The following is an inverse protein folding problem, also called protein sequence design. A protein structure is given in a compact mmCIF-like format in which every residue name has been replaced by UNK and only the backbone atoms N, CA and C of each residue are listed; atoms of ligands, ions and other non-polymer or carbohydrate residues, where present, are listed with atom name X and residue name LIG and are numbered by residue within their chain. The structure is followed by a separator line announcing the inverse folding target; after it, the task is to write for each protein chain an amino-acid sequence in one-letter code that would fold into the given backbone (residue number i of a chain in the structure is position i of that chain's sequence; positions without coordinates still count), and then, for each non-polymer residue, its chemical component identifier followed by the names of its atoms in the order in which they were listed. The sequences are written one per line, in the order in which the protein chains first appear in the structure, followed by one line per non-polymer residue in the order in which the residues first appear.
data_IF_749080036804
#
_entry.id   IF_749080036804
#
_cell.length_a   1.000
_cell.length_b   1.000
_cell.length_c   1.000
_cell.angle_alpha   90.00
_cell.angle_beta   90.00
_cell.angle_gamma   90.00
#
_symmetry.space_group_name_H-M   'P 1'
#
loop_
_entity.id
_entity.type
_entity.pdbx_description
1 polymer ?
#
# COMPACT_ATOMS: atom_id res chain seq x y z
N UNK A 1 2.45 -6.26 -13.28
CA UNK A 1 2.55 -6.73 -14.36
C UNK A 1 0.84 -7.55 -14.01
N UNK A 2 -0.12 -7.07 -16.02
CA UNK A 2 -1.67 -7.60 -15.76
C UNK A 2 -1.43 -9.07 -15.12
N UNK A 3 -2.49 -9.36 -14.06
CA UNK A 3 -3.12 -10.93 -14.05
C UNK A 3 -2.21 -11.51 -13.16
N UNK A 4 -0.74 -10.80 -13.01
CA UNK A 4 -0.15 -11.95 -11.53
C UNK A 4 -0.54 -11.28 -10.09
N UNK A 5 -1.59 -10.48 -10.07
CA UNK A 5 -1.55 -9.98 -8.42
C UNK A 5 -2.58 -11.51 -7.92
N UNK A 6 -2.21 -11.78 -6.80
CA UNK A 6 -2.91 -12.93 -5.96
C UNK A 6 -3.14 -11.91 -4.38
N UNK A 7 -4.73 -11.42 -3.86
CA UNK A 7 -4.64 -11.04 -2.93
C UNK A 7 -5.70 -12.39 -1.85
N UNK A 8 -4.88 -12.22 -0.89
CA UNK A 8 -5.51 -12.62 0.26
C UNK A 8 -6.03 -12.49 1.20
N UNK A 9 -6.90 -13.06 1.96
CA UNK A 9 -8.19 -12.65 2.61
C UNK A 9 -8.00 -13.26 3.77
N UNK A 10 -7.34 -12.77 5.59
CA UNK A 10 -7.00 -13.87 6.84
C UNK A 10 -8.31 -13.63 7.49
N UNK A 11 -9.68 -14.17 7.81
CA UNK A 11 -10.53 -13.97 8.47
C UNK A 11 -10.47 -14.35 10.15
N UNK A 12 -9.85 -13.53 11.11
CA UNK A 12 -9.32 -13.47 12.59
C UNK A 12 -7.55 -13.48 12.56
N UNK A 13 -7.47 -13.13 13.33
CA UNK A 13 -5.95 -12.79 14.31
C UNK A 13 -4.95 -14.03 13.34
N UNK A 14 -4.04 -13.07 12.83
CA UNK A 14 -2.86 -14.35 11.85
C UNK A 14 -1.99 -15.51 13.62
N UNK A 15 -2.23 -16.60 13.40
CA UNK A 15 -2.18 -17.43 13.76
C UNK A 15 -2.55 -17.84 15.59
N UNK A 16 -3.61 -17.09 15.69
CA UNK A 16 -4.26 -16.94 16.76
C UNK A 16 -3.80 -16.17 17.96
N UNK A 17 -2.73 -15.31 17.78
CA UNK A 17 -2.36 -14.84 18.56
C UNK A 17 -2.77 -13.95 19.27
N UNK A 18 -3.06 -14.37 20.87
CA UNK A 18 -3.79 -13.26 21.63
C UNK A 18 -3.22 -12.27 22.54
N UNK A 19 -2.11 -11.86 21.58
CA UNK A 19 -1.29 -10.70 22.93
C UNK A 19 0.03 -10.45 21.69
N UNK A 20 0.82 -9.38 22.76
CA UNK A 20 2.27 -9.09 22.42
C UNK A 20 3.18 -8.78 23.78
N UNK A 21 4.20 -9.94 23.72
CA UNK A 21 4.78 -9.64 24.48
C UNK A 21 6.44 -9.13 23.93
N UNK A 22 6.40 -7.64 24.48
CA UNK A 22 7.69 -7.25 23.56
C UNK A 22 8.70 -6.82 25.19
N UNK A 23 9.83 -7.67 24.74
CA UNK A 23 11.15 -7.52 25.77
C UNK A 23 12.31 -6.04 25.01
N UNK A 24 12.55 -5.40 25.99
CA UNK A 24 13.44 -4.45 26.07
C UNK A 24 14.31 -4.75 26.85
N UNK A 25 15.73 -3.51 26.92
CA UNK A 25 16.57 -3.39 28.23
C UNK A 25 16.30 -2.10 28.79
N UNK A 26 15.89 -1.76 29.80
CA UNK A 26 15.33 -0.99 30.56
C UNK A 26 16.42 0.44 30.72
N UNK A 27 16.66 1.53 30.14
CA UNK A 27 17.77 2.81 30.94
C UNK A 27 17.85 2.86 32.47
N UNK A 28 16.58 2.36 32.81
CA UNK A 28 16.88 2.69 34.27
C UNK A 28 18.01 1.91 35.66
N UNK A 29 17.87 0.52 34.83
CA UNK A 29 18.84 -0.77 35.48
C UNK A 29 19.08 -1.64 34.71
N UNK A 30 19.02 -0.94 33.69
CA UNK A 30 19.67 -2.37 32.41
C UNK A 30 19.24 -3.77 32.58
N UNK A 31 18.52 -3.70 33.12
CA UNK A 31 17.51 -4.79 33.12
C UNK A 31 16.63 -5.22 31.92
N UNK A 32 16.50 -6.19 30.83
CA UNK A 32 15.57 -7.36 30.34
C UNK A 32 14.08 -7.20 31.07
N UNK A 33 13.31 -5.95 30.99
CA UNK A 33 12.06 -6.40 30.63
C UNK A 33 11.22 -6.46 29.99
N UNK A 34 10.05 -7.16 30.49
CA UNK A 34 8.88 -7.93 29.47
C UNK A 34 8.05 -7.00 29.63
N UNK A 35 7.21 -6.38 28.49
CA UNK A 35 5.56 -5.10 28.49
C UNK A 35 4.61 -6.91 27.66
N UNK A 36 3.74 -7.08 28.35
CA UNK A 36 2.83 -7.81 28.06
C UNK A 36 1.51 -7.15 27.63
N UNK A 37 0.65 -7.26 26.68
CA UNK A 37 -0.11 -6.62 25.77
C UNK A 37 -1.35 -7.83 25.35
N UNK A 38 -2.94 -7.52 25.37
CA UNK A 38 -3.29 -6.71 26.49
C UNK A 38 -3.27 -6.92 27.59
N UNK A 39 -3.14 -5.67 28.73
CA UNK A 39 -3.12 -5.67 30.21
C UNK A 39 -3.97 -6.26 30.89
N UNK A 40 -5.53 -6.57 30.41
CA UNK A 40 -6.41 -7.00 30.68
C UNK A 40 -6.77 -8.51 30.92
N UNK A 41 -5.64 -9.05 30.25
CA UNK A 41 -5.49 -10.59 29.63
C UNK A 41 -4.55 -11.35 29.92
N UNK A 42 -4.22 -12.84 30.51
CA UNK A 42 -3.29 -13.16 30.16
C UNK A 42 -2.95 -14.08 28.60
N UNK A 43 -2.37 -13.67 28.11
CA UNK A 43 -1.68 -14.01 26.73
C UNK A 43 -1.99 -15.34 27.15
N UNK A 44 -2.21 -16.40 25.80
CA UNK A 44 -1.89 -17.92 26.16
C UNK A 44 -0.75 -18.52 25.09
N UNK A 45 -1.20 -17.60 24.11
CA UNK A 45 -0.47 -17.58 22.63
C UNK A 45 0.08 -16.24 22.03
N UNK A 46 1.18 -15.64 22.57
CA UNK A 46 1.72 -13.92 22.59
C UNK A 46 2.62 -14.00 21.21
N UNK A 47 2.52 -12.79 20.67
CA UNK A 47 4.17 -12.79 19.68
C UNK A 47 4.37 -12.28 20.70
N UNK A 48 5.62 -13.02 20.50
CA UNK A 48 6.91 -12.80 20.99
C UNK A 48 8.34 -12.09 20.16
N UNK A 49 8.62 -10.62 21.00
CA UNK A 49 9.55 -9.94 20.10
C UNK A 49 10.97 -9.24 20.85
N UNK A 50 11.91 -9.81 20.57
CA UNK A 50 12.76 -8.93 21.48
C UNK A 50 13.58 -7.70 20.70
N UNK A 51 13.44 -6.78 21.24
CA UNK A 51 14.55 -5.65 20.63
C UNK A 51 15.54 -5.19 21.72
N UNK A 52 16.87 -5.19 20.76
CA UNK A 52 18.07 -4.21 21.15
C UNK A 52 18.59 -3.10 21.42
N UNK A 53 17.32 -2.23 20.78
CA UNK A 53 17.60 -0.76 20.22
C UNK A 53 16.57 0.10 20.97
N UNK A 54 15.60 -0.84 21.54
CA UNK A 54 14.68 0.04 22.65
C UNK A 54 14.99 -0.16 23.95
N UNK A 55 15.09 1.20 24.74
CA UNK A 55 15.42 1.69 25.99
C UNK A 55 14.53 2.54 26.95
N UNK A 56 13.66 3.31 26.17
CA UNK A 56 12.51 3.91 26.98
C UNK A 56 11.58 2.86 26.63
N UNK A 57 11.25 3.04 27.96
CA UNK A 57 9.31 2.59 28.35
C UNK A 57 8.30 2.52 27.45
N UNK A 58 8.31 4.10 27.47
CA UNK A 58 6.98 4.39 26.27
C UNK A 58 7.40 4.37 24.81
N UNK A 59 8.46 4.02 24.64
CA UNK A 59 8.88 3.76 22.99
C UNK A 59 8.67 1.96 22.96
N UNK A 60 8.64 1.05 24.07
CA UNK A 60 8.55 -0.23 24.06
C UNK A 60 6.64 -0.64 23.91
N UNK A 61 6.29 0.54 24.92
CA UNK A 61 4.49 0.64 24.85
C UNK A 61 4.34 0.63 23.64
N UNK A 62 4.68 2.24 22.70
CA UNK A 62 4.22 2.57 21.17
C UNK A 62 4.31 1.08 20.62
N UNK A 63 5.86 0.52 20.28
CA UNK A 63 5.86 -0.71 19.67
C UNK A 63 4.88 -2.00 20.18
N UNK A 64 4.98 -2.08 20.82
CA UNK A 64 4.24 -3.11 21.13
C UNK A 64 2.83 -3.00 21.22
N UNK A 65 2.13 -1.79 21.03
CA UNK A 65 1.00 -1.49 20.51
C UNK A 65 0.41 -1.45 19.35
N UNK A 66 1.27 -1.04 18.49
CA UNK A 66 1.45 -0.56 17.09
C UNK A 66 1.01 -2.29 16.63
N UNK A 67 2.47 -3.06 16.97
CA UNK A 67 2.22 -4.06 15.97
C UNK A 67 0.94 -5.42 17.02
N UNK A 68 0.58 -5.02 18.83
CA UNK A 68 -0.91 -5.36 18.17
C UNK A 68 -2.00 -5.42 17.60
N UNK A 69 -2.12 -3.92 17.09
CA UNK A 69 -2.89 -3.35 16.31
C UNK A 69 -3.02 -3.74 14.79
N UNK A 70 -1.97 -4.14 13.84
CA UNK A 70 -1.38 -4.75 12.96
C UNK A 70 -2.03 -6.41 13.13
N UNK A 71 -1.73 -7.12 14.40
CA UNK A 71 -2.21 -7.83 14.29
C UNK A 71 -4.21 -8.55 14.34
N UNK A 72 -4.47 -7.25 14.86
CA UNK A 72 -6.10 -7.14 14.67
C UNK A 72 -6.61 -6.45 13.40
N UNK A 73 -6.03 -5.48 12.42
CA UNK A 73 -6.50 -4.94 11.79
C UNK A 73 -5.86 -5.13 10.63
N UNK A 74 -4.61 -6.19 10.49
CA UNK A 74 -4.27 -6.78 9.14
C UNK A 74 -5.50 -7.45 8.60
N UNK A 75 -5.86 -8.10 7.68
CA UNK A 75 -6.95 -8.50 6.98
C UNK A 75 -6.56 -9.01 5.18
N UNK A 76 -6.03 -8.26 4.74
CA UNK A 76 -5.39 -8.40 3.63
C UNK A 76 -4.31 -8.54 3.54
N UNK A 77 -3.15 -9.32 2.17
CA UNK A 77 -2.11 -9.75 1.97
C UNK A 77 -2.39 -9.32 0.29
N UNK A 78 -1.32 -8.92 -0.10
CA UNK A 78 -1.18 -8.37 -1.38
C UNK A 78 0.37 -9.08 -2.13
N UNK A 79 0.02 -10.22 -3.04
CA UNK A 79 1.46 -10.65 -3.80
C UNK A 79 1.42 -10.21 -5.29
N UNK A 80 2.52 -9.11 -5.79
CA UNK A 80 2.10 -8.59 -7.33
C UNK A 80 3.60 -8.47 -7.82
N UNK A 81 3.84 -9.43 -8.81
CA UNK A 81 5.25 -8.74 -10.36
C UNK A 81 4.80 -7.53 -10.53
N UNK A 82 6.01 -6.56 -10.51
CA UNK A 82 6.18 -5.40 -10.48
C UNK A 82 7.54 -5.28 -11.29
N UNK A 83 7.94 -4.24 -12.40
CA UNK A 83 8.82 -3.75 -13.21
C UNK A 83 10.03 -3.53 -12.39
N UNK A 84 11.16 -3.05 -12.47
CA UNK A 84 12.29 -3.04 -11.92
C UNK A 84 12.57 -1.28 -10.97
N UNK A 85 11.30 -0.35 -11.55
CA UNK A 85 10.94 0.72 -10.91
C UNK A 85 10.78 0.48 -9.21
N UNK A 86 10.38 -0.84 -8.90
CA UNK A 86 10.16 -0.93 -7.86
C UNK A 86 11.05 -1.13 -6.98
N UNK A 87 11.83 -0.88 -7.37
CA UNK A 87 13.62 -0.81 -6.43
C UNK A 87 13.77 0.75 -5.85
N UNK A 88 12.80 1.04 -5.98
CA UNK A 88 12.78 3.02 -5.76
C UNK A 88 12.05 2.63 -4.06
N UNK A 89 11.04 1.30 -3.75
CA UNK A 89 10.32 1.52 -2.83
C UNK A 89 11.43 0.71 -1.66
N UNK A 90 10.97 1.36 -0.33
CA UNK A 90 11.76 1.18 0.90
C UNK A 90 10.73 0.00 1.41
N UNK A 91 10.88 -0.73 2.65
CA UNK A 91 10.20 -1.47 3.36
C UNK A 91 9.37 -0.18 4.21
N UNK A 92 8.07 -0.61 4.29
CA UNK A 92 7.03 0.27 5.30
C UNK A 92 6.73 1.50 4.15
N UNK A 93 7.22 1.07 2.49
CA UNK A 93 6.18 2.71 2.11
C UNK A 93 4.65 2.31 1.84
N UNK A 94 4.11 3.26 1.68
CA UNK A 94 2.97 3.34 1.76
C UNK A 94 2.33 3.20 0.23
N UNK A 95 1.76 1.86 -0.08
CA UNK A 95 1.57 2.26 -2.01
C UNK A 95 -0.26 2.08 -1.96
N UNK A 96 -0.21 2.43 -3.39
CA UNK A 96 -1.35 2.30 -4.16
C UNK A 96 -1.64 1.11 -5.16
N UNK A 97 -2.19 0.16 -4.55
CA UNK A 97 -2.32 -1.29 -5.29
C UNK A 97 -3.84 -0.88 -6.30
N UNK A 98 -3.75 -1.20 -7.07
CA UNK A 98 -5.32 -1.37 -7.82
C UNK A 98 -5.41 -2.83 -7.68
N UNK A 99 -6.79 -3.22 -7.77
CA UNK A 99 -7.36 -4.44 -7.56
C UNK A 99 -7.05 -5.65 -8.78
N UNK A 100 -6.39 -6.11 -9.56
CA UNK A 100 -6.11 -6.87 -10.47
C UNK A 100 -6.64 -8.04 -10.89
N UNK A 101 -6.65 -8.75 -9.53
CA UNK A 101 -8.23 -10.07 -9.34
C UNK A 101 -9.17 -9.94 -10.08
N UNK A 102 -9.88 -8.91 -10.35
CA UNK A 102 -11.28 -8.45 -10.85
C UNK A 102 -11.35 -8.58 -12.64
N UNK A 103 -11.88 -8.80 -13.17
CA UNK A 103 -11.78 -8.49 -14.22
C UNK A 103 -12.08 -7.60 -15.24
N UNK A 104 -12.76 -6.35 -14.29
CA UNK A 104 -12.69 -5.11 -14.52
C UNK A 104 -12.00 -4.06 -14.13
N UNK A 105 -10.76 -4.41 -13.94
CA UNK A 105 -9.61 -3.31 -13.66
C UNK A 105 -9.74 -2.18 -14.47
N UNK A 106 -9.24 -1.08 -14.09
CA UNK A 106 -9.45 0.42 -14.13
C UNK A 106 -8.02 0.62 -14.21
N UNK A 107 -7.10 0.25 -14.61
CA UNK A 107 -5.55 0.29 -15.00
C UNK A 107 -5.06 -0.15 -16.39
N UNK A 108 -3.89 0.68 -16.21
CA UNK A 108 -3.28 -0.26 -17.54
C UNK A 108 -1.98 0.98 -18.13
N UNK A 109 -1.75 1.32 -18.92
CA UNK A 109 -0.84 2.35 -19.95
C UNK A 109 -1.56 3.31 -20.88
N UNK A 110 -1.06 4.55 -20.73
CA UNK A 110 -1.55 5.72 -21.67
C UNK A 110 -1.01 5.59 -22.96
N UNK A 111 -1.92 5.45 -24.06
CA UNK A 111 -1.71 5.09 -25.46
C UNK A 111 -1.51 6.86 -26.00
N UNK A 112 -1.95 7.47 -26.04
CA UNK A 112 -1.81 8.76 -26.49
C UNK A 112 -2.35 9.83 -25.77
N UNK A 113 -2.17 11.22 -25.97
CA UNK A 113 -2.48 12.27 -24.97
C UNK A 113 -2.81 13.44 -25.88
N UNK A 114 -4.03 14.30 -26.04
CA UNK A 114 -4.28 15.32 -26.78
C UNK A 114 -4.83 16.38 -25.77
N UNK A 115 -4.04 17.46 -25.61
CA UNK A 115 -4.47 18.19 -24.50
C UNK A 115 -4.29 18.02 -23.13
N UNK A 116 -6.34 17.60 -22.30
CA UNK A 116 -6.48 17.15 -21.71
C UNK A 116 -7.39 16.15 -21.83
N UNK A 117 -7.21 15.04 -22.52
CA UNK A 117 -7.69 13.78 -23.11
C UNK A 117 -6.64 12.91 -23.12
N UNK A 118 -6.63 12.07 -22.56
CA UNK A 118 -5.49 10.61 -22.46
C UNK A 118 -6.37 9.64 -23.47
N UNK A 119 -5.73 8.54 -23.84
CA UNK A 119 -6.31 7.31 -24.46
C UNK A 119 -5.83 6.74 -23.51
N UNK A 120 -6.29 5.44 -22.74
CA UNK A 120 -5.91 4.28 -22.22
C UNK A 120 -5.81 3.14 -23.10
N UNK A 121 -5.26 2.50 -22.52
CA UNK A 121 -5.17 0.99 -23.28
C UNK A 121 -6.39 0.02 -22.62
N UNK A 122 -6.63 -0.01 -21.61
CA UNK A 122 -8.14 -0.52 -21.02
C UNK A 122 -9.44 0.27 -21.13
N UNK A 123 -10.65 -0.14 -20.71
CA UNK A 123 -11.60 0.87 -20.85
C UNK A 123 -11.88 1.12 -19.26
N UNK A 124 -12.11 2.31 -18.95
CA UNK A 124 -12.50 2.53 -17.79
C UNK A 124 -13.60 3.38 -17.80
N UNK A 125 -14.55 2.33 -16.80
CA UNK A 125 -16.19 2.77 -16.12
C UNK A 125 -15.97 3.75 -15.29
N UNK A 126 -17.08 4.80 -15.53
CA UNK A 126 -17.50 6.28 -14.10
C UNK A 126 -19.15 6.01 -14.47
N UNK A 127 -19.41 6.00 -12.62
CA UNK A 127 -20.73 5.51 -12.45
C UNK A 127 -21.14 6.68 -12.11
N UNK A 128 -22.13 7.37 -12.48
CA UNK A 128 -22.97 8.52 -12.38
C UNK A 128 -22.97 9.02 -11.07
N UNK A 129 -22.83 10.04 -10.69
CA UNK A 129 -22.54 11.06 -9.25
C UNK A 129 -21.43 10.20 -8.84
N UNK A 130 -20.26 9.40 -9.24
CA UNK A 130 -19.24 9.28 -8.34
C UNK A 130 -17.56 10.46 -8.74
N UNK A 131 -17.06 11.00 -8.20
CA UNK A 131 -15.88 11.22 -8.48
C UNK A 131 -14.99 10.61 -8.44
N UNK A 132 -13.83 10.51 -8.96
CA UNK A 132 -13.04 9.69 -9.98
C UNK A 132 -11.58 10.90 -10.15
N UNK A 133 -10.31 9.97 -9.71
CA UNK A 133 -9.31 10.46 -9.54
C UNK A 133 -7.98 9.28 -10.31
N UNK A 134 -7.61 10.10 -11.45
CA UNK A 134 -6.29 9.28 -12.19
C UNK A 134 -4.80 9.54 -11.52
N UNK A 135 -4.36 8.54 -10.94
CA UNK A 135 -3.00 8.24 -10.75
C UNK A 135 -1.67 8.02 -11.97
N UNK A 136 -1.43 9.04 -12.28
CA UNK A 136 -0.62 8.89 -13.47
C UNK A 136 0.68 8.59 -12.93
N UNK A 137 1.78 7.62 -13.16
CA UNK A 137 3.17 7.28 -12.82
C UNK A 137 3.90 8.31 -13.82
N UNK A 138 4.61 9.06 -13.66
CA UNK A 138 5.44 9.73 -14.28
C UNK A 138 6.85 9.21 -14.68
N UNK A 139 7.95 9.45 -15.56
CA UNK A 139 8.84 8.97 -15.47
C UNK A 139 10.27 9.85 -14.51
N UNK A 140 9.44 10.53 -13.74
CA UNK A 140 10.35 10.54 -12.86
C UNK A 140 10.15 10.39 -11.30
N UNK A 141 9.44 9.27 -11.43
CA UNK A 141 9.37 8.13 -9.63
C UNK A 141 7.92 8.93 -9.49
N UNK A 142 7.73 9.97 -9.93
CA UNK A 142 6.28 10.35 -9.01
C UNK A 142 5.00 10.21 -9.42
N UNK A 143 3.58 10.35 -8.68
CA UNK A 143 2.76 9.98 -8.98
C UNK A 143 1.90 11.14 -8.92
N UNK A 144 1.26 11.36 -10.27
CA UNK A 144 0.60 12.53 -10.52
C UNK A 144 -0.99 12.03 -10.26
N UNK A 145 -1.45 12.77 -9.40
CA UNK A 145 -3.21 12.48 -8.81
C UNK A 145 -3.70 13.29 -9.52
N UNK A 146 -5.02 13.46 -10.54
CA UNK A 146 -5.60 14.08 -11.02
C UNK A 146 -7.12 14.07 -10.99
N UNK A 147 -7.90 14.83 -10.64
CA UNK A 147 -9.61 14.57 -10.89
C UNK A 147 -9.90 14.39 -12.18
N UNK A 148 -10.58 13.84 -12.77
CA UNK A 148 -11.10 13.04 -14.37
C UNK A 148 -12.50 12.61 -14.13
N UNK A 149 -12.97 13.12 -15.75
CA UNK A 149 -14.37 12.58 -15.88
C UNK A 149 -14.20 11.56 -17.12
N UNK A 150 -15.40 11.22 -17.21
CA UNK A 150 -15.80 9.96 -18.72
C UNK A 150 -15.32 10.95 -19.61
N UNK A 151 -14.57 10.32 -20.79
CA UNK A 151 -14.64 11.28 -22.41
C UNK A 151 -15.61 10.49 -23.17
N UNK A 152 -14.78 10.72 -24.74
CA UNK A 152 -16.04 10.37 -25.76
C UNK A 152 -16.67 9.07 -25.69
N UNK A 153 -15.90 8.36 -25.26
CA UNK A 153 -16.29 7.01 -25.25
C UNK A 153 -15.31 6.11 -23.79
N UNK A 154 -15.43 5.22 -23.68
CA UNK A 154 -14.53 4.53 -22.36
C UNK A 154 -13.09 4.19 -22.63
N UNK A 155 -12.48 4.06 -23.56
CA UNK A 155 -11.28 4.40 -23.65
C UNK A 155 -10.68 5.93 -23.80
N UNK A 156 -11.32 6.96 -23.51
CA UNK A 156 -10.96 8.03 -23.31
C UNK A 156 -11.19 8.93 -21.99
N UNK A 157 -10.59 9.47 -21.40
CA UNK A 157 -10.42 9.88 -19.79
C UNK A 157 -10.33 11.52 -20.12
N UNK A 158 -10.83 12.72 -19.24
CA UNK A 158 -10.71 13.90 -19.63
C UNK A 158 -9.84 14.41 -18.07
N UNK A 159 -9.06 14.64 -18.28
CA UNK A 159 -8.32 15.47 -16.80
C UNK A 159 -8.67 17.22 -17.31
N UNK A 160 -8.71 17.18 -15.03
CA UNK A 160 -9.35 18.44 -14.50
C UNK A 160 -7.93 19.16 -14.96
N UNK A 161 -7.13 18.96 -15.22
CA UNK A 161 -6.05 20.09 -15.24
C UNK A 161 -4.81 18.99 -15.70
N UNK A 162 -3.92 19.72 -17.36
CA UNK A 162 -3.06 19.37 -17.56
C UNK A 162 -1.86 18.60 -16.45
N UNK A 163 -1.20 17.13 -16.94
CA UNK A 163 -0.55 16.23 -15.92
C UNK A 163 0.96 17.36 -15.43
N UNK A 164 1.69 17.64 -14.38
CA UNK A 164 2.97 18.09 -14.03
C UNK A 164 3.68 18.20 -14.77
N UNK A 165 4.23 16.87 -15.45
CA UNK A 165 5.25 16.59 -16.46
C UNK A 165 4.57 15.79 -17.71
N UNK A 166 5.08 16.23 -19.26
CA UNK A 166 4.58 15.72 -20.15
C UNK A 166 4.55 13.61 -20.29
N UNK A 167 3.64 13.42 -20.61
CA UNK A 167 3.49 11.83 -19.90
C UNK A 167 4.28 11.32 -21.27
N UNK A 168 4.65 9.50 -21.06
CA UNK A 168 5.46 8.84 -21.86
C UNK A 168 4.51 7.76 -22.81
N UNK A 169 4.21 8.23 -23.71
CA UNK A 169 3.86 7.56 -24.85
C UNK A 169 4.15 7.08 -25.71
N UNK A 170 5.39 7.17 -26.24
CA UNK A 170 6.27 6.66 -27.17
C UNK A 170 7.27 5.36 -26.95
N UNK A 171 6.47 4.56 -27.81
CA UNK A 171 7.15 3.15 -27.76
C UNK A 171 8.40 3.13 -28.03
N UNK A 172 9.17 4.12 -28.73
CA UNK A 172 10.97 4.16 -28.36
C UNK A 172 11.32 4.24 -26.94
N UNK A 173 10.21 4.57 -26.22
CA UNK A 173 11.15 4.06 -24.72
C UNK A 173 10.32 3.16 -24.26
N UNK A 174 11.12 1.85 -23.54
CA UNK A 174 10.32 0.77 -22.88
C UNK A 174 9.77 1.23 -21.88
N UNK A 175 9.10 1.99 -21.05
CA UNK A 175 7.87 2.32 -20.41
C UNK A 175 7.06 3.43 -20.73
N UNK A 176 6.06 2.85 -21.00
CA UNK A 176 4.95 3.52 -21.25
C UNK A 176 4.26 4.60 -19.49
N UNK A 177 3.49 5.46 -19.72
CA UNK A 177 3.08 6.03 -18.25
C UNK A 177 1.83 4.77 -18.13
N UNK A 178 2.02 4.65 -16.54
CA UNK A 178 1.00 3.68 -16.29
C UNK A 178 -0.05 4.32 -15.37
N UNK A 179 -1.14 4.31 -15.55
CA UNK A 179 -2.26 5.12 -14.89
C UNK A 179 -3.47 3.78 -13.81
N UNK A 180 -3.77 4.76 -13.36
CA UNK A 180 -4.98 3.82 -12.40
C UNK A 180 -5.87 4.87 -11.87
N UNK A 181 -7.15 4.23 -12.86
CA UNK A 181 -8.81 4.67 -12.28
C UNK A 181 -9.22 4.60 -11.15
N UNK A 182 -9.35 5.83 -9.70
CA UNK A 182 -9.72 5.33 -9.04
C UNK A 182 -11.19 6.20 -8.07
N UNK A 183 -12.00 5.30 -7.74
CA UNK A 183 -13.05 6.38 -7.45
C UNK A 183 -13.00 6.93 -5.54
N UNK A 184 -13.01 8.14 -5.59
CA UNK A 184 -12.89 8.86 -4.41
C UNK A 184 -12.91 8.13 -3.25
N UNK A 185 -14.05 7.43 -2.79
CA UNK A 185 -14.25 6.48 -1.74
C UNK A 185 -13.45 5.61 -1.54
N UNK A 186 -13.15 4.93 -3.12
CA UNK A 186 -12.41 3.49 -2.68
C UNK A 186 -10.60 3.58 -2.89
N UNK A 187 -10.16 5.31 -2.88
CA UNK A 187 -8.73 5.30 -2.51
C UNK A 187 -8.04 4.63 -1.61
N UNK A 188 -8.86 4.99 -0.21
CA UNK A 188 -8.15 4.06 0.76
C UNK A 188 -8.22 2.74 1.19
N UNK A 189 -9.07 1.80 0.48
CA UNK A 189 -9.50 0.36 0.13
C UNK A 189 -8.34 -0.37 -0.65
N UNK A 190 -7.52 0.60 -1.11
CA UNK A 190 -6.53 0.15 -2.01
C UNK A 190 -4.63 0.75 -1.71
N UNK A 191 -5.03 1.04 -0.53
CA UNK A 191 -3.43 1.42 0.55
C UNK A 191 -2.86 0.34 0.80
N UNK A 192 -1.71 -0.06 0.34
CA UNK A 192 -1.26 -1.47 1.10
C UNK A 192 0.02 -0.63 1.55
N UNK A 193 0.75 -1.53 2.73
CA UNK A 193 2.18 -1.44 3.11
C UNK A 193 2.90 -2.26 2.64
N UNK A 194 4.63 -1.64 2.16
CA UNK A 194 4.98 -2.71 1.62
C UNK A 194 6.38 -3.41 3.12
N UNK A 195 5.66 -4.87 2.71
CA UNK A 195 5.95 -5.71 3.56
C UNK A 195 7.80 -6.65 3.42
N UNK A 196 7.80 -6.57 1.77
CA UNK A 196 9.21 -7.59 1.64
C UNK A 196 8.91 -7.31 -0.09
N UNK A 197 10.19 -6.92 -0.78
CA UNK A 197 10.61 -6.91 -2.21
C UNK A 197 11.68 -8.11 -2.56
N UNK A 198 11.30 -9.10 -3.18
CA UNK A 198 12.10 -9.89 -3.78
C UNK A 198 12.54 -10.20 -5.08
N UNK A 199 13.54 -9.88 -5.42
CA UNK A 199 13.68 -9.97 -6.98
C UNK A 199 13.87 -11.39 -7.56
N UNK A 200 13.61 -11.39 -8.70
CA UNK A 200 12.62 -12.47 -9.27
C UNK A 200 13.77 -12.79 -10.60
N UNK A 201 13.83 -11.96 -11.83
CA UNK A 201 14.40 -12.09 -13.00
C UNK A 201 15.22 -10.49 -13.13
N UNK A 202 15.87 -10.57 -13.80
CA UNK A 202 16.69 -8.96 -14.56
C UNK A 202 15.82 -7.79 -14.41
N UNK A 203 14.16 -8.07 -15.02
CA UNK A 203 13.77 -6.86 -15.27
C UNK A 203 12.58 -6.66 -14.05
N UNK A 204 12.20 -7.50 -13.25
CA UNK A 204 10.90 -8.23 -12.45
C UNK A 204 11.34 -8.48 -11.03
N UNK A 205 10.39 -7.93 -10.09
CA UNK A 205 10.42 -8.39 -8.59
C UNK A 205 9.19 -8.73 -8.12
N UNK A 206 8.94 -9.23 -7.49
CA UNK A 206 7.85 -10.22 -6.74
C UNK A 206 7.86 -8.74 -4.88
N UNK A 207 6.43 -8.22 -5.27
CA UNK A 207 6.12 -7.15 -4.25
C UNK A 207 5.00 -8.05 -3.16
N UNK A 208 5.60 -7.69 -2.02
CA UNK A 208 4.40 -7.91 -1.04
C UNK A 208 4.07 -7.20 -0.08
N UNK A 209 2.88 -6.83 -0.56
CA UNK A 209 2.10 -5.81 0.68
C UNK A 209 1.00 -6.22 1.74
N UNK A 210 0.68 -5.50 2.70
CA UNK A 210 -0.67 -5.94 3.89
C UNK A 210 -1.33 -4.46 3.60
N UNK A 211 -3.03 -4.87 4.16
CA UNK A 211 -3.56 -3.56 3.99
C UNK A 211 -2.99 -2.35 5.07
N UNK A 212 -2.94 -1.12 4.29
CA UNK A 212 -2.67 0.06 5.16
C UNK A 212 -4.06 0.25 5.99
N UNK A 213 -3.76 0.31 7.76
CA UNK A 213 -4.85 1.16 8.13
C UNK A 213 -4.83 1.77 9.10
N UNK A 214 -5.40 3.02 9.51
CA UNK A 214 -4.65 4.16 10.37
C UNK A 214 -4.51 3.45 12.09
N UNK A 215 -5.81 2.68 12.17
CA UNK A 215 -6.21 2.07 13.91
C UNK A 215 -4.73 1.49 14.00
N UNK A 216 -3.39 1.07 13.14
CA UNK A 216 -1.98 0.68 13.08
C UNK A 216 -1.85 1.35 14.10
N UNK A 217 -2.11 2.77 14.32
CA UNK A 217 -0.99 3.45 14.92
C UNK A 217 -1.91 4.73 16.15
N UNK A 218 -3.07 4.08 15.98
CA UNK A 218 -4.09 5.03 17.31
C UNK A 218 -3.52 5.34 18.36
N UNK A 219 -2.68 4.28 18.70
CA UNK A 219 -2.20 4.59 20.21
C UNK A 219 -0.41 5.10 20.38
N UNK A 220 0.13 5.62 19.76
CA UNK A 220 1.45 6.24 18.92
C UNK A 220 1.83 7.46 19.86
N UNK A 221 0.08 8.37 20.33
CA UNK A 221 0.86 9.30 20.95
C UNK A 221 0.23 9.08 22.71
N UNK A 222 -0.70 7.71 23.31
CA UNK A 222 -0.98 7.22 23.83
C UNK A 222 0.57 7.82 25.34
N UNK A 223 1.43 8.11 24.89
CA UNK A 223 3.11 7.61 25.56
C UNK A 223 3.67 8.49 25.82
N UNK A 224 3.42 9.84 24.87
CA UNK A 224 4.38 10.55 24.92
C UNK A 224 4.41 11.64 25.47
#
# INVERSE_FOLDING_TARGET
MPLTEKRSYTFGVQKDYDGVELEYTSDVDDARVKYIIPEDITPKNPLKITTTGIRNEAQAKVRAWREWNKLRYKYMSCEVEVLDESELLIRNDRILNADNTVVDTQDGEVEAVDGLIIQTSQPCTFDVGSDYFIHLQISNATVDVVPCTAGVDKYHVVLSRPPVQPLVVSDDRYVKTLYTLVRADETEAQAFMLEELTPQTQMTNTLKASNYDARFYERDHDFI
#
